data_IF_871834166107
#
_entry.id   IF_871834166107
#
_cell.length_a   1.000
_cell.length_b   1.000
_cell.length_c   1.000
_cell.angle_alpha   90.00
_cell.angle_beta   90.00
_cell.angle_gamma   90.00
#
_symmetry.space_group_name_H-M   'P 1'
#
loop_
_entity.id
_entity.type
_entity.pdbx_description
1 polymer ?
#
# COMPACT_ATOMS: atom_id res chain seq x y z
N UNK A 1 -23.26 2.48 -7.62
CA UNK A 1 -22.67 3.77 -7.63
C UNK A 1 -21.13 3.58 -8.77
N UNK A 2 -21.29 4.57 -10.11
CA UNK A 2 -20.05 4.14 -11.03
C UNK A 2 -18.96 5.40 -10.31
N UNK A 3 -17.68 4.52 -9.43
CA UNK A 3 -16.89 4.94 -8.73
C UNK A 3 -15.75 5.40 -10.34
N UNK A 4 -16.33 7.10 -10.34
CA UNK A 4 -14.56 7.69 -10.74
C UNK A 4 -13.63 7.66 -10.63
N UNK A 5 -12.07 7.54 -10.66
CA UNK A 5 -10.84 7.30 -10.24
C UNK A 5 -10.97 9.05 -9.98
N UNK A 6 -9.98 9.31 -8.97
CA UNK A 6 -10.04 10.68 -8.35
C UNK A 6 -8.94 11.61 -9.48
N UNK A 7 -9.12 12.89 -9.17
CA UNK A 7 -7.71 13.48 -10.10
C UNK A 7 -6.82 13.06 -9.00
N UNK A 8 -5.80 13.28 -9.44
CA UNK A 8 -4.42 13.31 -8.80
C UNK A 8 -4.24 14.40 -7.56
N UNK A 9 -4.95 15.64 -7.76
CA UNK A 9 -5.06 16.82 -7.00
C UNK A 9 -6.18 16.52 -5.65
N UNK A 10 -7.04 16.13 -5.85
CA UNK A 10 -7.75 15.36 -4.86
C UNK A 10 -7.42 13.84 -4.41
N UNK A 11 -6.66 13.13 -4.84
CA UNK A 11 -6.01 12.34 -4.38
C UNK A 11 -4.91 12.72 -3.25
N UNK A 12 -3.98 13.79 -3.35
CA UNK A 12 -2.92 14.53 -3.11
C UNK A 12 -3.62 14.94 -1.91
N UNK A 13 -4.89 16.23 -1.73
CA UNK A 13 -5.26 16.93 -0.67
C UNK A 13 -6.27 15.65 0.37
N UNK A 14 -6.88 14.66 -0.32
CA UNK A 14 -7.20 13.46 0.78
C UNK A 14 -6.51 12.63 1.19
N UNK A 15 -5.08 12.91 0.99
CA UNK A 15 -3.96 12.00 1.45
C UNK A 15 -3.16 13.54 2.60
N UNK A 16 -3.07 14.36 2.45
CA UNK A 16 -2.78 15.26 3.37
C UNK A 16 -3.84 16.16 4.76
N UNK A 17 -4.78 15.16 4.05
CA UNK A 17 -6.46 15.75 5.31
C UNK A 17 -5.90 14.51 6.26
N UNK A 18 -5.69 13.16 5.82
CA UNK A 18 -5.69 12.53 6.40
C UNK A 18 -4.37 11.90 7.55
N UNK A 19 -2.85 12.92 7.16
CA UNK A 19 -2.15 12.93 7.82
C UNK A 19 -2.93 14.12 8.93
N UNK A 20 -3.31 15.36 8.21
CA UNK A 20 -3.89 16.22 9.32
C UNK A 20 -4.56 15.65 10.21
N UNK A 21 -5.38 15.00 9.65
CA UNK A 21 -6.31 14.21 11.25
C UNK A 21 -5.70 12.95 12.09
N UNK A 22 -4.65 12.60 11.70
CA UNK A 22 -3.88 12.16 12.70
C UNK A 22 -3.23 12.94 13.81
N UNK A 23 -2.39 13.60 12.61
CA UNK A 23 -1.59 14.70 13.68
C UNK A 23 -2.35 15.42 15.32
N UNK A 24 -3.63 15.62 14.30
CA UNK A 24 -4.19 16.45 15.43
C UNK A 24 -5.32 15.48 16.27
N UNK A 25 -4.89 14.26 16.63
CA UNK A 25 -6.04 13.03 17.22
C UNK A 25 -6.78 13.25 16.90
N UNK A 26 -7.35 13.23 15.96
CA UNK A 26 -9.00 13.55 15.61
C UNK A 26 -9.33 12.20 14.78
N UNK A 27 -8.24 11.79 14.12
CA UNK A 27 -8.81 10.42 13.80
C UNK A 27 -9.17 9.50 14.68
N UNK A 28 -10.47 9.59 14.93
CA UNK A 28 -11.16 8.63 16.10
C UNK A 28 -11.38 7.40 15.60
N UNK A 29 -11.65 7.15 14.35
CA UNK A 29 -12.17 6.37 13.78
C UNK A 29 -11.60 5.51 12.66
N UNK A 30 -10.41 6.07 13.12
CA UNK A 30 -9.12 5.58 11.87
C UNK A 30 -8.76 5.64 10.34
N UNK A 31 -10.08 6.73 10.38
CA UNK A 31 -9.57 7.00 8.65
C UNK A 31 -8.58 7.83 7.76
N UNK A 32 -8.46 8.58 8.56
CA UNK A 32 -6.68 8.99 8.35
C UNK A 32 -6.10 7.73 8.18
N UNK A 33 -5.94 6.92 9.22
CA UNK A 33 -4.96 6.31 9.41
C UNK A 33 -5.42 5.09 8.09
N UNK A 34 -6.41 4.25 7.75
CA UNK A 34 -6.51 3.38 7.04
C UNK A 34 -6.67 3.76 5.66
N UNK A 35 -6.55 4.82 5.53
CA UNK A 35 -6.14 5.86 3.98
C UNK A 35 -5.34 5.64 3.50
N UNK A 36 -4.22 6.17 4.58
CA UNK A 36 -2.76 6.01 4.37
C UNK A 36 -2.19 4.89 4.45
N UNK A 37 -2.63 3.75 4.55
CA UNK A 37 -1.98 2.28 5.14
C UNK A 37 -2.47 1.80 3.71
N UNK A 38 -3.53 2.08 2.94
CA UNK A 38 -4.12 1.28 1.75
C UNK A 38 -3.83 2.20 0.63
N UNK A 39 -3.16 3.74 0.63
CA UNK A 39 -2.24 4.31 -0.26
C UNK A 39 -0.53 3.69 -0.29
N UNK A 40 -0.15 3.16 0.85
CA UNK A 40 1.13 2.88 0.62
C UNK A 40 1.41 1.51 0.42
N UNK A 41 0.46 1.21 0.40
CA UNK A 41 -0.35 -0.58 0.02
C UNK A 41 -0.34 -0.42 -1.48
N UNK A 42 -1.20 0.10 -2.12
CA UNK A 42 -1.15 0.40 -3.31
C UNK A 42 0.11 0.78 -4.48
N UNK A 43 1.01 1.83 -3.56
CA UNK A 43 1.92 1.87 -4.61
C UNK A 43 3.13 0.42 -3.99
N UNK A 44 3.06 0.13 -3.59
CA UNK A 44 3.71 -1.35 -3.59
C UNK A 44 3.46 -2.47 -4.67
N UNK A 45 1.90 -2.61 -4.10
CA UNK A 45 1.29 -3.29 -5.55
C UNK A 45 1.45 -2.91 -7.00
N UNK A 46 1.16 -1.90 -6.74
CA UNK A 46 2.02 -0.84 -8.26
C UNK A 46 3.14 -1.00 -9.00
N UNK A 47 3.93 -1.20 -8.28
CA UNK A 47 5.74 -1.59 -8.01
C UNK A 47 5.60 -3.05 -8.86
N UNK A 48 5.12 -4.12 -7.88
CA UNK A 48 4.65 -5.56 -8.28
C UNK A 48 4.47 -5.70 -9.42
N UNK A 49 3.14 -4.77 -9.96
CA UNK A 49 2.77 -4.73 -11.11
C UNK A 49 3.71 -4.76 -12.25
N UNK A 50 4.50 -3.13 -12.26
CA UNK A 50 5.18 -2.52 -12.85
C UNK A 50 6.60 -3.72 -13.17
N UNK A 51 6.77 -4.86 -12.02
CA UNK A 51 8.10 -5.68 -12.51
C UNK A 51 7.71 -6.97 -12.90
N UNK A 52 6.29 -7.15 -12.39
CA UNK A 52 5.80 -8.33 -13.42
C UNK A 52 5.45 -8.36 -14.58
N UNK A 53 5.03 -6.75 -14.78
CA UNK A 53 4.23 -6.74 -16.29
C UNK A 53 5.96 -6.76 -17.18
N UNK A 54 7.20 -6.27 -16.62
CA UNK A 54 8.17 -6.04 -17.29
C UNK A 54 8.74 -7.64 -17.22
N UNK A 55 9.14 -8.38 -16.48
CA UNK A 55 9.26 -9.79 -16.16
C UNK A 55 9.33 -10.73 -17.84
N UNK A 56 7.17 -10.60 -17.21
CA UNK A 56 6.59 -11.17 -18.68
C UNK A 56 6.92 -10.92 -20.12
N UNK A 57 7.46 -9.48 -20.08
CA UNK A 57 7.12 -8.99 -21.64
C UNK A 57 8.40 -8.99 -22.20
N UNK A 58 9.40 -8.73 -21.23
CA UNK A 58 10.41 -8.43 -21.87
C UNK A 58 12.02 -9.68 -21.59
N UNK A 59 11.14 -10.59 -21.92
CA UNK A 59 11.88 -11.83 -21.90
C UNK A 59 12.48 -12.45 -20.56
N UNK A 60 12.19 -12.27 -19.71
CA UNK A 60 12.39 -13.16 -18.55
C UNK A 60 13.79 -13.20 -17.98
N UNK A 61 14.26 -12.60 -17.81
CA UNK A 61 15.53 -12.04 -17.61
C UNK A 61 16.29 -12.08 -16.08
N UNK A 62 17.49 -12.84 -15.53
CA UNK A 62 17.91 -13.39 -13.97
C UNK A 62 17.64 -11.71 -13.52
N UNK A 63 17.74 -10.77 -14.23
CA UNK A 63 17.45 -9.44 -13.36
C UNK A 63 16.24 -8.79 -12.90
N UNK A 64 15.65 -9.07 -14.04
CA UNK A 64 14.59 -9.09 -13.63
C UNK A 64 12.95 -9.64 -12.91
N UNK A 65 13.76 -11.13 -12.36
CA UNK A 65 13.59 -11.94 -11.79
C UNK A 65 14.11 -11.83 -10.56
N UNK A 66 15.44 -11.49 -10.38
CA UNK A 66 15.85 -11.05 -8.91
C UNK A 66 14.40 -9.57 -8.33
N UNK A 67 14.44 -8.77 -9.32
CA UNK A 67 13.51 -7.41 -8.95
C UNK A 67 12.11 -7.94 -8.83
N UNK A 68 11.95 -8.95 -8.74
CA UNK A 68 10.14 -9.25 -9.33
C UNK A 68 10.00 -10.24 -7.49
N UNK A 69 11.19 -10.76 -7.27
CA UNK A 69 11.49 -11.71 -6.18
C UNK A 69 11.17 -10.67 -5.27
N UNK A 70 12.31 -9.75 -5.34
CA UNK A 70 12.32 -8.50 -4.03
C UNK A 70 11.47 -7.65 -3.59
N UNK A 71 10.56 -7.77 -4.95
CA UNK A 71 9.07 -6.85 -4.90
C UNK A 71 8.10 -7.60 -3.69
N UNK A 72 8.15 -9.02 -4.33
CA UNK A 72 6.75 -10.19 -3.50
C UNK A 72 7.72 -10.13 -2.20
N UNK A 73 9.03 -10.48 -2.00
CA UNK A 73 8.93 -10.18 -0.68
C UNK A 73 8.79 -9.01 0.20
N UNK A 74 8.84 -7.64 -0.36
CA UNK A 74 8.24 -6.31 0.59
C UNK A 74 6.78 -6.99 0.99
N UNK A 75 5.76 -6.92 0.54
CA UNK A 75 4.85 -7.66 0.44
C UNK A 75 4.12 -8.70 1.05
N UNK A 76 5.47 -9.52 1.47
CA UNK A 76 5.03 -10.46 2.23
C UNK A 76 5.56 -10.41 3.73
N UNK A 77 6.48 -9.31 3.63
CA UNK A 77 6.25 -9.12 4.94
C UNK A 77 5.65 -7.82 5.62
N UNK A 78 5.21 -6.93 5.00
CA UNK A 78 3.56 -6.18 5.32
C UNK A 78 2.54 -7.34 5.64
N UNK A 79 2.84 -8.23 5.17
CA UNK A 79 1.37 -9.19 5.42
C UNK A 79 1.38 -9.67 6.90
N UNK A 80 2.70 -10.25 6.75
CA UNK A 80 3.99 -10.59 8.40
C UNK A 80 3.30 -9.72 9.41
N UNK A 81 3.66 -8.52 9.23
CA UNK A 81 3.51 -7.02 10.24
C UNK A 81 2.14 -6.98 10.21
N UNK A 82 1.05 -7.55 9.55
CA UNK A 82 -0.01 -7.47 9.77
C UNK A 82 -0.59 -8.38 10.02
N UNK A 83 -0.35 -9.63 10.32
CA UNK A 83 -0.39 -10.34 11.03
C UNK A 83 0.29 -10.90 12.57
N UNK A 84 1.02 -10.28 12.77
CA UNK A 84 1.59 -9.88 14.21
C UNK A 84 0.69 -8.62 14.97
N UNK A 85 0.07 -7.40 14.47
CA UNK A 85 -0.47 -6.49 14.85
C UNK A 85 -1.73 -6.98 15.23
N UNK A 86 -2.11 -7.92 14.31
CA UNK A 86 -3.62 -8.30 14.94
C UNK A 86 -3.59 -9.17 15.72
N UNK A 87 -2.74 -10.04 16.24
CA UNK A 87 -2.35 -10.81 17.17
C UNK A 87 -2.77 -10.31 18.60
N UNK A 88 -1.87 -8.89 18.48
CA UNK A 88 -1.90 -7.65 19.59
C UNK A 88 -3.35 -7.34 20.20
N UNK A 89 -4.07 -6.98 19.04
CA UNK A 89 -5.38 -6.91 19.55
C UNK A 89 -6.64 -7.70 20.32
N UNK A 90 -6.10 -9.00 20.53
CA UNK A 90 -6.91 -10.28 20.57
C UNK A 90 -6.24 -10.23 22.68
N UNK A 91 -5.54 -9.63 22.99
CA UNK A 91 -5.86 -9.57 24.33
C UNK A 91 -6.05 -8.75 25.12
N UNK A 92 -7.44 -8.84 25.69
CA UNK A 92 -8.24 -8.06 26.52
C UNK A 92 -7.79 -8.37 27.97
#
# INVERSE_FOLDING_TARGET
MSMRKPSREEMEQALQLAEALREKGKDQYKLGYVLLYLQERNKILEDLRKKAEYYVRFGMGEQELRNLRSALEKIHDMDVDEADDSSFFVRE
#
